data_IF_441020829710
#
_entry.id   IF_441020829710
#
_cell.length_a   1.000
_cell.length_b   1.000
_cell.length_c   1.000
_cell.angle_alpha   90.00
_cell.angle_beta   90.00
_cell.angle_gamma   90.00
#
_symmetry.space_group_name_H-M   'P 1'
#
loop_
_entity.id
_entity.type
_entity.pdbx_description
1 polymer ?
#
# COMPACT_ATOMS: atom_id res chain seq x y z
N UNK A 1 -14.56 20.74 -5.35
CA UNK A 1 -14.04 19.54 -5.74
C UNK A 1 -12.63 19.12 -4.94
N UNK A 2 -11.60 19.66 -4.83
CA UNK A 2 -10.20 19.47 -3.74
C UNK A 2 -10.25 19.67 -2.17
N UNK A 3 -11.52 20.70 -1.72
CA UNK A 3 -11.98 21.03 -0.39
C UNK A 3 -12.18 19.32 0.38
N UNK A 4 -12.49 18.73 -0.30
CA UNK A 4 -13.47 17.69 0.49
C UNK A 4 -12.39 16.78 0.83
N UNK A 5 -11.13 16.74 0.04
CA UNK A 5 -10.03 16.09 0.36
C UNK A 5 -8.75 16.52 1.25
N UNK A 6 -8.80 17.55 0.91
CA UNK A 6 -7.74 18.87 2.09
C UNK A 6 -7.45 18.08 3.26
N UNK A 7 -8.33 17.30 4.04
CA UNK A 7 -8.16 17.16 5.37
C UNK A 7 -7.52 15.76 5.10
N UNK A 8 -7.74 14.84 3.62
CA UNK A 8 -7.31 13.14 3.59
C UNK A 8 -5.89 13.17 3.40
N UNK A 9 -5.55 13.21 4.26
CA UNK A 9 -4.16 12.67 4.40
C UNK A 9 -4.53 11.31 4.43
N UNK A 10 -3.91 11.32 2.94
CA UNK A 10 -3.59 9.83 2.34
C UNK A 10 -2.81 9.56 1.58
N UNK A 11 -1.60 8.84 1.91
CA UNK A 11 -0.16 9.08 0.84
C UNK A 11 0.27 7.51 1.21
N UNK A 12 1.21 6.70 -0.05
CA UNK A 12 1.72 5.56 -0.03
C UNK A 12 3.41 5.85 -0.04
N UNK A 13 3.92 4.96 0.35
CA UNK A 13 4.91 5.34 0.22
C UNK A 13 5.59 4.97 -1.73
N UNK A 14 4.81 3.76 -2.37
CA UNK A 14 4.95 3.47 -3.61
C UNK A 14 3.49 3.51 -4.54
N UNK A 15 3.50 4.07 -5.89
CA UNK A 15 2.63 3.70 -6.63
C UNK A 15 3.43 2.80 -8.09
N UNK A 16 2.70 1.84 -8.28
CA UNK A 16 3.33 1.07 -9.21
C UNK A 16 1.98 1.35 -10.37
N UNK A 17 2.25 1.95 -11.55
CA UNK A 17 1.01 2.08 -12.69
C UNK A 17 0.63 1.31 -13.18
N UNK A 18 0.36 1.12 -14.11
CA UNK A 18 -0.44 0.20 -15.04
C UNK A 18 0.33 -0.24 -15.98
N UNK A 19 1.20 0.63 -16.54
CA UNK A 19 2.14 -0.11 -17.32
C UNK A 19 3.55 -0.75 -16.92
N UNK A 20 3.50 -0.51 -15.43
CA UNK A 20 4.61 -1.64 -14.24
C UNK A 20 5.58 -0.17 -13.47
N UNK A 21 5.54 1.38 -14.39
CA UNK A 21 6.35 2.18 -13.63
C UNK A 21 6.61 2.67 -12.35
N UNK A 22 6.95 2.48 -11.24
CA UNK A 22 6.99 2.80 -10.32
C UNK A 22 7.16 4.78 -9.29
N UNK A 23 6.12 4.93 -9.02
CA UNK A 23 6.81 6.06 -8.08
C UNK A 23 6.82 6.06 -7.37
N UNK A 24 7.57 6.72 -6.37
CA UNK A 24 7.83 7.08 -4.50
C UNK A 24 7.43 8.39 -4.22
N UNK A 25 6.58 8.47 -3.45
CA UNK A 25 5.96 9.79 -3.14
C UNK A 25 6.35 9.59 -0.97
N UNK A 26 6.82 9.24 -0.79
CA UNK A 26 7.27 9.15 0.30
C UNK A 26 8.57 8.10 1.10
N UNK A 27 9.48 8.32 1.46
CA UNK A 27 10.82 7.64 1.78
C UNK A 27 10.22 6.30 2.87
N UNK A 28 11.06 5.25 2.59
CA UNK A 28 10.74 4.23 3.31
C UNK A 28 11.03 4.15 5.16
N UNK A 29 11.58 5.45 5.91
CA UNK A 29 11.96 5.47 6.83
C UNK A 29 11.06 6.58 7.47
N UNK A 30 10.08 7.04 6.44
CA UNK A 30 9.25 8.18 6.74
C UNK A 30 7.51 7.49 7.26
N UNK A 31 6.88 8.16 7.66
CA UNK A 31 5.41 7.50 7.92
C UNK A 31 4.76 7.94 6.74
N UNK A 32 4.27 7.10 5.62
CA UNK A 32 3.47 7.41 5.08
C UNK A 32 1.66 7.50 5.58
N UNK A 33 0.22 7.90 5.11
CA UNK A 33 -0.90 7.23 5.69
C UNK A 33 -1.88 6.27 4.61
N UNK A 34 -1.29 5.32 4.39
CA UNK A 34 -1.98 4.37 4.04
C UNK A 34 -3.33 3.41 4.69
N UNK A 35 -2.78 3.06 5.28
CA UNK A 35 -3.95 2.17 6.50
C UNK A 35 -4.70 2.56 6.96
N UNK A 36 -4.86 3.80 7.52
CA UNK A 36 -5.57 4.82 8.46
C UNK A 36 -5.66 4.01 9.51
N UNK A 37 -6.98 3.74 10.02
CA UNK A 37 -7.84 2.70 11.40
C UNK A 37 -7.26 1.31 11.10
N UNK A 38 -6.67 0.79 11.47
CA UNK A 38 -5.80 -0.43 11.01
C UNK A 38 -5.14 -1.58 12.49
N UNK A 39 -5.34 -2.62 12.57
CA UNK A 39 -4.72 -3.40 13.67
C UNK A 39 -4.08 -4.77 12.73
N UNK A 40 -2.88 -4.73 13.11
CA UNK A 40 -2.56 -6.00 12.59
C UNK A 40 -1.92 -6.55 13.97
N UNK A 41 -2.06 -7.94 14.25
CA UNK A 41 -1.96 -9.41 15.00
C UNK A 41 -1.72 -8.56 16.47
N UNK A 42 -2.65 -7.41 17.02
CA UNK A 42 -3.09 -6.65 18.15
C UNK A 42 -2.46 -5.69 18.09
N UNK A 43 -1.65 -5.21 17.38
CA UNK A 43 -0.97 -3.52 17.25
C UNK A 43 -1.98 -2.77 16.16
N UNK A 44 -2.35 -1.84 16.69
CA UNK A 44 -2.82 -0.78 16.32
C UNK A 44 -1.81 0.24 15.12
N UNK A 45 -2.60 1.15 14.35
CA UNK A 45 -1.99 1.76 13.92
C UNK A 45 -0.96 1.84 12.80
N UNK A 46 -1.11 0.48 11.41
CA UNK A 46 -0.38 -0.26 10.43
C UNK A 46 0.61 0.67 10.12
N UNK A 47 0.33 2.18 9.86
CA UNK A 47 1.30 2.97 9.02
C UNK A 47 2.14 3.65 9.80
N UNK A 48 2.28 2.83 11.52
CA UNK A 48 3.49 3.54 12.14
C UNK A 48 4.60 2.59 11.83
N UNK A 49 4.10 1.44 11.61
CA UNK A 49 5.47 0.19 11.24
C UNK A 49 4.75 -0.47 9.87
N UNK A 50 4.71 -0.27 9.35
CA UNK A 50 4.66 -0.85 7.42
C UNK A 50 4.89 -0.09 6.53
N UNK A 51 5.00 -0.17 5.20
CA UNK A 51 5.28 0.56 4.13
C UNK A 51 4.01 0.19 2.90
N UNK A 52 3.33 0.85 3.19
CA UNK A 52 2.33 0.84 2.10
C UNK A 52 2.80 1.17 0.58
N UNK A 53 1.92 -0.02 -0.30
CA UNK A 53 2.32 0.30 -1.80
C UNK A 53 1.02 -0.06 -2.36
N UNK A 54 0.50 1.08 -3.10
CA UNK A 54 -0.59 1.40 -4.18
C UNK A 54 -0.46 0.62 -5.59
N UNK A 55 -1.32 -0.39 -6.41
CA UNK A 55 -1.38 -0.74 -7.41
C UNK A 55 -2.43 0.38 -8.10
N UNK A 56 -2.00 1.11 -9.08
CA UNK A 56 -3.27 1.58 -10.28
C UNK A 56 -4.18 0.69 -10.77
N UNK A 57 -5.21 1.24 -10.63
CA UNK A 57 -6.39 0.48 -10.77
C UNK A 57 -7.70 0.76 -10.31
N UNK A 58 -8.69 0.42 -10.75
CA UNK A 58 -9.98 0.28 -10.26
C UNK A 58 -10.80 -1.08 -9.40
N UNK A 59 -11.89 -0.56 -8.85
CA UNK A 59 -12.14 -1.87 -8.38
C UNK A 59 -12.76 -3.02 -9.25
N UNK A 60 -13.16 -2.88 -10.37
CA UNK A 60 -13.72 -3.59 -11.48
C UNK A 60 -12.55 -3.93 -12.77
N UNK A 61 -11.76 -3.76 -12.85
CA UNK A 61 -10.43 -4.05 -13.23
C UNK A 61 -9.51 -4.71 -12.80
N UNK A 62 -9.02 -6.09 -13.74
CA UNK A 62 -7.53 -6.34 -13.35
C UNK A 62 -6.68 -5.81 -13.25
N UNK A 63 -5.26 -6.11 -12.17
CA UNK A 63 -4.37 -5.47 -12.57
C UNK A 63 -3.85 -5.95 -13.69
N UNK A 64 -2.29 -5.43 -14.33
CA UNK A 64 -1.74 -6.10 -15.19
C UNK A 64 -0.79 -6.77 -15.16
N UNK A 65 -0.26 -7.97 -15.26
CA UNK A 65 0.85 -8.97 -15.60
C UNK A 65 2.12 -7.86 -14.82
N UNK A 66 2.29 -6.58 -15.73
CA UNK A 66 3.85 -5.91 -15.58
C UNK A 66 3.24 -5.26 -14.14
N UNK A 67 2.52 -5.02 -13.54
CA UNK A 67 2.18 -4.49 -11.92
C UNK A 67 2.69 -5.60 -10.89
N UNK A 68 2.08 -6.88 -11.04
CA UNK A 68 3.02 -7.58 -10.37
C UNK A 68 4.22 -8.23 -10.41
N UNK A 69 4.96 -7.89 -12.14
CA UNK A 69 6.27 -8.03 -12.04
C UNK A 69 6.91 -7.22 -11.09
N UNK A 70 6.77 -5.46 -11.44
CA UNK A 70 7.25 -4.66 -10.42
C UNK A 70 6.89 -4.91 -9.22
N UNK A 71 5.63 -5.53 -8.91
CA UNK A 71 5.63 -5.22 -7.12
C UNK A 71 6.12 -6.29 -6.60
N UNK A 72 6.33 -8.11 -7.05
CA UNK A 72 7.54 -9.05 -7.13
C UNK A 72 8.88 -8.40 -6.64
N UNK A 73 9.46 -7.62 -7.51
CA UNK A 73 10.62 -7.14 -7.34
C UNK A 73 10.98 -6.25 -6.14
N UNK A 74 9.82 -4.77 -6.27
CA UNK A 74 9.49 -4.43 -4.65
C UNK A 74 9.99 -5.03 -3.86
N UNK A 75 9.17 -6.23 -3.41
CA UNK A 75 9.24 -6.82 -2.14
C UNK A 75 10.07 -7.64 -2.06
N UNK A 76 11.09 -7.80 -3.38
CA UNK A 76 12.17 -8.40 -2.96
C UNK A 76 13.21 -7.39 -2.70
N UNK A 77 13.40 -6.54 -3.09
CA UNK A 77 14.59 -5.65 -2.87
C UNK A 77 14.23 -5.16 -1.31
N UNK A 78 12.75 -4.64 -1.02
CA UNK A 78 12.48 -4.56 0.58
C UNK A 78 12.80 -5.48 1.40
N UNK A 79 12.39 -6.60 1.34
CA UNK A 79 13.29 -7.79 1.80
C UNK A 79 14.62 -7.80 2.23
N UNK A 80 14.91 -7.54 1.21
CA UNK A 80 16.81 -7.51 1.29
C UNK A 80 17.14 -5.99 2.47
N UNK A 81 16.22 -5.41 2.28
CA UNK A 81 16.77 -3.96 3.03
C UNK A 81 16.32 -3.60 4.86
N UNK A 82 15.07 -4.49 4.50
CA UNK A 82 14.11 -3.90 6.02
C UNK A 82 13.80 -5.76 6.54
N UNK A 83 13.78 -5.63 7.78
CA UNK A 83 13.48 -6.88 8.58
C UNK A 83 11.87 -7.31 8.49
N UNK A 84 11.00 -7.13 6.67
CA UNK A 84 9.68 -7.41 6.58
C UNK A 84 9.51 -9.12 6.71
N UNK A 85 8.69 -8.84 7.97
CA UNK A 85 8.11 -10.54 8.27
C UNK A 85 6.98 -10.90 7.68
N UNK A 86 5.88 -9.74 7.04
CA UNK A 86 4.41 -9.90 6.91
C UNK A 86 4.65 -9.01 5.11
N UNK A 87 3.51 -9.78 4.72
CA UNK A 87 3.16 -9.36 3.49
C UNK A 87 1.53 -9.43 3.68
N UNK A 88 0.51 -8.50 3.43
CA UNK A 88 -1.19 -8.00 3.80
C UNK A 88 -1.49 -7.47 3.02
N UNK A 89 -2.82 -7.42 2.56
CA UNK A 89 -3.76 -6.89 2.35
C UNK A 89 -4.02 -6.21 3.15
N UNK A 90 -5.26 -4.57 2.74
CA UNK A 90 -5.13 -3.80 2.93
C UNK A 90 -6.95 -4.35 3.98
N UNK A 91 -7.65 -4.83 3.16
CA UNK A 91 -8.34 -6.21 4.29
C UNK A 91 -7.89 -6.99 5.09
N UNK A 92 -6.87 -7.23 5.67
CA UNK A 92 -6.43 -7.75 6.31
C UNK A 92 -6.28 -7.36 7.74
N UNK A 93 -5.59 -5.86 7.70
CA UNK A 93 -5.82 -5.04 8.70
C UNK A 93 -6.49 -4.08 9.07
N UNK A 94 -8.01 -3.89 8.02
CA UNK A 94 -8.63 -3.01 8.38
C UNK A 94 -9.93 -4.27 7.99
N UNK A 95 -10.60 -5.12 8.38
CA UNK A 95 -11.71 -5.83 7.96
C UNK A 95 -12.99 -5.11 8.17
N UNK A 96 -13.66 -4.88 7.20
CA UNK A 96 -14.76 -4.55 7.50
C UNK A 96 -14.93 -3.20 6.98
N UNK A 97 -14.20 -2.52 6.79
CA UNK A 97 -13.91 -1.24 5.98
C UNK A 97 -13.06 -1.07 4.69
N UNK A 98 -12.77 -2.04 4.49
CA UNK A 98 -11.51 -2.19 2.93
C UNK A 98 -11.87 -3.35 2.43
N UNK A 99 -11.37 -3.18 1.01
CA UNK A 99 -11.66 -4.80 0.57
C UNK A 99 -10.99 -4.74 -0.57
N UNK A 100 -9.96 -3.78 -0.26
CA UNK A 100 -8.58 -3.72 -1.25
C UNK A 100 -7.29 -4.84 -0.96
N UNK A 101 -6.63 -5.23 -1.91
CA UNK A 101 -6.35 -5.12 -3.04
C UNK A 101 -7.85 -6.25 -3.63
N UNK A 102 -8.82 -6.97 -3.31
CA UNK A 102 -9.48 -7.52 -3.38
C UNK A 102 -8.84 -9.30 -3.49
N UNK A 103 -9.70 -9.83 -3.94
CA UNK A 103 -8.97 -11.50 -4.53
C UNK A 103 -8.25 -11.37 -5.43
#
# INVERSE_FOLDING_TARGET
YFKTIQDLQVSAHLLIKRDGSIIQFVPFDKRAWHAGMSNFNGQDNCNDFSIGIELEGTDNLNYEAVQYQSLKTTLKQLKDHYPVQNIVGHSDIAPGRKTDPGE
#
